data_IF_100847580946
#
_entry.id   IF_100847580946
#
_cell.length_a   1.000
_cell.length_b   1.000
_cell.length_c   1.000
_cell.angle_alpha   90.00
_cell.angle_beta   90.00
_cell.angle_gamma   90.00
#
_symmetry.space_group_name_H-M   'P 1'
#
loop_
_entity.id
_entity.type
_entity.pdbx_description
1 polymer ?
#
# COMPACT_ATOMS: atom_id res chain seq x y z
N UNK A 1 -42.88 -58.38 -0.77
CA UNK A 1 -42.53 -57.22 -0.68
C UNK A 1 -42.36 -56.46 0.30
N UNK A 2 -42.62 -56.87 1.64
CA UNK A 2 -42.35 -56.10 2.78
C UNK A 2 -40.27 -55.97 3.04
N UNK A 3 -39.75 -56.57 2.64
CA UNK A 3 -37.99 -56.65 2.67
C UNK A 3 -37.54 -55.47 1.90
N UNK A 4 -38.36 -54.65 0.85
CA UNK A 4 -37.96 -53.87 -0.25
C UNK A 4 -38.60 -52.09 0.10
N UNK A 5 -39.44 -52.49 1.09
CA UNK A 5 -39.73 -50.68 1.84
C UNK A 5 -38.43 -50.52 3.18
N UNK A 6 -38.01 -52.09 3.97
CA UNK A 6 -36.89 -51.42 4.51
C UNK A 6 -35.66 -50.91 4.50
N UNK A 7 -35.07 -51.43 2.95
CA UNK A 7 -34.08 -50.99 2.22
C UNK A 7 -34.06 -49.52 1.75
N UNK A 8 -35.43 -49.23 0.90
CA UNK A 8 -35.84 -47.68 0.75
C UNK A 8 -35.28 -46.56 1.98
N UNK A 9 -36.07 -47.11 3.10
CA UNK A 9 -35.96 -46.04 4.07
C UNK A 9 -34.71 -45.49 4.64
N UNK A 10 -33.93 -47.18 4.58
CA UNK A 10 -32.05 -46.53 4.75
C UNK A 10 -31.31 -46.12 4.20
N UNK A 11 -31.93 -46.41 2.92
CA UNK A 11 -30.85 -45.31 1.62
C UNK A 11 -31.19 -43.72 1.65
N UNK A 12 -33.04 -43.39 2.15
CA UNK A 12 -33.30 -42.01 2.33
C UNK A 12 -33.08 -41.36 3.74
N UNK A 13 -32.55 -42.07 4.57
CA UNK A 13 -31.90 -41.64 6.16
C UNK A 13 -30.39 -41.39 5.56
N UNK A 14 -29.74 -42.07 5.12
CA UNK A 14 -28.75 -41.85 5.13
C UNK A 14 -28.59 -40.86 3.90
N UNK A 15 -29.40 -40.27 2.75
CA UNK A 15 -29.32 -39.13 2.21
C UNK A 15 -29.07 -37.94 3.12
N UNK A 16 -30.55 -38.22 3.51
CA UNK A 16 -30.69 -37.02 4.41
C UNK A 16 -29.32 -36.44 5.35
N UNK A 17 -28.92 -37.32 5.86
CA UNK A 17 -27.82 -37.34 6.70
C UNK A 17 -26.97 -36.66 5.98
N UNK A 18 -26.57 -36.89 5.18
CA UNK A 18 -25.37 -36.49 3.79
C UNK A 18 -25.54 -34.78 4.02
N UNK A 19 -27.15 -34.55 3.37
CA UNK A 19 -27.49 -32.80 3.24
C UNK A 19 -27.67 -32.32 4.68
N UNK A 20 -27.16 -32.68 5.29
CA UNK A 20 -27.74 -32.14 7.01
C UNK A 20 -26.02 -31.83 7.31
N UNK A 21 -25.13 -32.45 6.89
CA UNK A 21 -24.10 -33.01 7.22
C UNK A 21 -22.80 -31.39 5.83
N UNK A 22 -23.85 -31.63 4.93
CA UNK A 22 -22.87 -29.74 4.00
C UNK A 22 -23.76 -28.63 4.37
N UNK A 23 -25.02 -28.84 5.01
CA UNK A 23 -25.64 -27.89 5.66
C UNK A 23 -24.93 -27.59 6.74
N UNK A 24 -24.22 -28.18 7.15
CA UNK A 24 -23.44 -27.46 9.00
C UNK A 24 -21.96 -27.16 8.54
N UNK A 25 -21.33 -27.72 7.16
CA UNK A 25 -20.05 -27.41 6.95
C UNK A 25 -20.05 -26.09 5.97
N UNK A 26 -21.56 -25.59 5.88
CA UNK A 26 -21.98 -24.58 5.33
C UNK A 26 -21.67 -23.19 5.70
N UNK A 27 -21.75 -22.85 7.01
CA UNK A 27 -22.41 -21.76 7.85
C UNK A 27 -20.47 -21.63 8.72
N UNK A 28 -19.37 -21.58 7.94
CA UNK A 28 -18.55 -20.75 8.52
C UNK A 28 -18.78 -18.85 7.42
N UNK A 29 -19.25 -18.41 8.62
CA UNK A 29 -19.13 -16.86 8.27
C UNK A 29 -17.35 -15.93 8.86
N UNK A 30 -17.26 -16.97 7.38
CA UNK A 30 -15.88 -15.42 7.61
C UNK A 30 -16.17 -14.54 6.94
N UNK A 31 -16.79 -13.49 7.97
CA UNK A 31 -16.49 -12.10 7.62
C UNK A 31 -15.33 -11.45 7.12
N UNK A 32 -14.73 -12.35 6.25
CA UNK A 32 -13.44 -11.88 5.62
C UNK A 32 -13.70 -10.33 5.46
N UNK A 33 -12.97 -9.58 6.18
CA UNK A 33 -12.94 -7.84 5.96
C UNK A 33 -12.19 -8.42 4.23
N UNK A 34 -12.65 -8.11 2.99
CA UNK A 34 -12.49 -8.11 2.06
C UNK A 34 -11.61 -6.96 2.16
N UNK A 35 -10.20 -7.18 2.25
CA UNK A 35 -8.83 -6.18 2.15
C UNK A 35 -8.76 -6.50 0.50
N UNK A 36 -9.47 -5.44 -0.49
CA UNK A 36 -9.14 -5.74 -2.14
C UNK A 36 -8.09 -5.47 -1.97
N UNK A 37 -7.42 -6.36 -2.36
CA UNK A 37 -5.77 -5.92 -2.51
C UNK A 37 -5.71 -5.83 -4.04
N UNK A 38 -5.14 -4.18 -4.33
CA UNK A 38 -4.94 -3.87 -5.53
C UNK A 38 -4.17 -4.87 -6.85
N UNK A 39 -3.52 -5.89 -6.09
CA UNK A 39 -2.77 -6.37 -7.04
C UNK A 39 -0.98 -5.97 -7.44
N UNK A 40 -0.85 -5.07 -7.04
CA UNK A 40 0.23 -4.11 -7.28
C UNK A 40 1.55 -3.99 -6.26
N UNK A 41 2.99 -3.74 -6.99
CA UNK A 41 3.83 -3.71 -6.18
C UNK A 41 4.42 -2.01 -6.77
N UNK A 42 4.41 -1.74 -6.00
CA UNK A 42 5.22 -0.39 -5.88
C UNK A 42 7.15 -0.29 -5.38
N UNK A 43 7.82 -0.02 -6.02
CA UNK A 43 8.83 0.24 -6.40
C UNK A 43 10.27 0.92 -6.41
N UNK A 44 11.21 1.21 -5.69
CA UNK A 44 12.28 1.79 -6.48
C UNK A 44 13.46 1.63 -7.18
N UNK A 45 13.60 1.85 -8.39
CA UNK A 45 15.00 1.24 -9.18
C UNK A 45 15.97 2.91 -9.56
N UNK A 46 16.85 2.64 -9.80
CA UNK A 46 18.14 3.22 -9.82
C UNK A 46 18.82 3.62 -8.40
N UNK A 47 19.93 4.17 -8.27
CA UNK A 47 20.84 4.68 -7.00
C UNK A 47 21.02 6.17 -7.24
N UNK A 48 20.77 7.29 -5.83
CA UNK A 48 21.45 8.29 -5.73
C UNK A 48 20.21 9.33 -6.29
N UNK A 49 20.72 10.44 -7.28
CA UNK A 49 19.82 11.08 -7.79
C UNK A 49 18.79 10.66 -9.31
N UNK A 50 19.32 9.47 -9.75
CA UNK A 50 18.78 8.80 -10.80
C UNK A 50 17.38 7.96 -9.97
N UNK A 51 16.81 7.85 -8.87
CA UNK A 51 16.01 7.21 -8.49
C UNK A 51 14.99 7.33 -9.15
N UNK A 52 14.02 6.38 -9.72
CA UNK A 52 12.94 6.42 -10.04
C UNK A 52 11.68 5.43 -9.39
N UNK A 53 10.10 5.53 -9.58
CA UNK A 53 8.96 5.14 -9.12
C UNK A 53 8.72 4.26 -9.56
N UNK A 54 8.53 3.04 -9.90
CA UNK A 54 7.68 2.27 -10.53
C UNK A 54 6.55 1.45 -9.77
N UNK A 55 5.58 1.01 -10.84
CA UNK A 55 4.71 0.09 -10.40
C UNK A 55 4.45 -1.15 -11.02
N UNK A 56 4.01 -2.24 -10.79
CA UNK A 56 3.79 -3.28 -11.69
C UNK A 56 2.44 -4.71 -10.76
N UNK A 57 2.36 -5.42 -11.74
CA UNK A 57 0.88 -6.34 -10.87
C UNK A 57 1.76 -7.65 -10.10
N UNK A 58 1.42 -8.09 -9.10
CA UNK A 58 2.38 -9.22 -8.59
C UNK A 58 3.00 -10.37 -9.73
N UNK A 59 2.44 -10.74 -10.55
CA UNK A 59 2.43 -11.36 -12.31
C UNK A 59 3.95 -11.17 -12.84
N UNK A 60 4.47 -9.31 -12.29
CA UNK A 60 5.42 -8.84 -13.08
C UNK A 60 5.12 -8.25 -14.14
N UNK A 61 3.55 -8.11 -14.71
CA UNK A 61 3.10 -7.48 -15.80
C UNK A 61 2.58 -6.24 -15.22
N UNK A 62 2.18 -5.66 -16.41
CA UNK A 62 1.74 -3.86 -16.21
C UNK A 62 2.89 -3.09 -15.73
N UNK A 63 4.76 -3.38 -16.29
CA UNK A 63 5.22 -2.93 -15.31
C UNK A 63 5.32 -1.06 -15.98
N UNK A 64 4.68 -0.17 -14.97
CA UNK A 64 5.05 1.43 -15.62
C UNK A 64 6.12 1.98 -14.70
N UNK A 65 6.94 2.76 -15.38
CA UNK A 65 7.43 4.26 -14.43
C UNK A 65 6.23 5.35 -14.33
N UNK A 66 6.28 5.70 -12.78
CA UNK A 66 5.43 6.90 -12.09
C UNK A 66 6.30 8.12 -12.22
N UNK A 67 5.78 9.06 -13.50
CA UNK A 67 7.02 10.13 -13.75
C UNK A 67 6.63 11.22 -12.98
N UNK A 68 7.21 10.87 -11.50
CA UNK A 68 6.93 12.41 -10.66
C UNK A 68 8.22 13.53 -11.38
N UNK A 69 7.42 14.76 -10.96
CA UNK A 69 8.62 16.12 -11.61
C UNK A 69 8.18 16.63 -10.19
N UNK A 70 9.43 16.70 -9.55
CA UNK A 70 9.53 17.71 -8.49
C UNK A 70 9.81 18.96 -8.33
N UNK A 71 9.34 20.12 -7.24
CA UNK A 71 10.00 21.31 -7.29
C UNK A 71 11.69 21.39 -7.61
N UNK A 72 12.44 22.34 -8.06
CA UNK A 72 13.49 22.60 -7.97
C UNK A 72 14.64 22.48 -6.32
N UNK A 73 15.29 21.69 -6.59
CA UNK A 73 16.28 21.42 -4.92
C UNK A 73 15.49 20.15 -4.76
N UNK A 74 14.62 19.63 -4.61
CA UNK A 74 13.74 18.43 -4.52
C UNK A 74 14.12 17.33 -4.88
N UNK A 75 14.63 16.26 -4.45
CA UNK A 75 14.90 14.84 -5.16
C UNK A 75 14.64 13.60 -4.24
N UNK A 76 14.15 12.41 -5.18
CA UNK A 76 13.59 11.54 -4.88
C UNK A 76 14.41 10.69 -3.53
N UNK A 77 15.57 11.24 -3.12
CA UNK A 77 16.54 10.23 -2.82
C UNK A 77 17.73 11.11 -2.38
N UNK A 78 18.28 10.87 -0.94
CA UNK A 78 19.10 11.49 -0.65
C UNK A 78 20.17 10.35 -0.53
N UNK A 79 22.01 11.03 -0.93
CA UNK A 79 22.87 10.01 -0.74
C UNK A 79 22.79 8.87 0.00
N UNK A 80 22.21 8.66 1.29
CA UNK A 80 22.13 7.27 2.10
C UNK A 80 20.64 6.90 2.34
N UNK A 81 19.48 7.42 1.03
CA UNK A 81 18.55 6.48 1.33
C UNK A 81 16.95 6.87 0.58
N UNK A 82 16.77 5.46 0.84
CA UNK A 82 15.39 5.77 -1.10
C UNK A 82 14.18 6.48 -0.99
N UNK A 83 13.40 6.26 -1.57
CA UNK A 83 12.16 7.32 -1.88
C UNK A 83 10.97 6.70 -1.23
N UNK A 84 11.08 5.12 -0.71
CA UNK A 84 10.41 4.43 0.05
C UNK A 84 8.89 4.93 -0.34
N UNK A 85 8.62 4.20 -1.82
CA UNK A 85 6.97 4.78 -1.92
C UNK A 85 6.28 3.48 -1.49
N UNK A 86 4.67 3.95 -1.28
CA UNK A 86 3.68 3.30 -0.71
C UNK A 86 2.47 3.51 -0.89
N UNK A 87 2.02 3.09 -2.17
CA UNK A 87 0.00 3.19 -2.57
C UNK A 87 -0.62 3.40 -1.77
N UNK A 88 -1.82 4.36 -1.61
CA UNK A 88 -2.96 4.43 -1.27
C UNK A 88 -4.14 2.68 -1.12
N UNK A 89 -4.75 2.24 -0.33
CA UNK A 89 -5.60 1.53 0.17
C UNK A 89 -6.47 1.18 -1.84
N UNK A 90 -7.05 2.62 -2.32
CA UNK A 90 -7.54 2.58 -2.89
C UNK A 90 -6.94 2.23 -4.54
N UNK A 91 -5.41 2.76 -4.57
CA UNK A 91 -4.90 2.43 -5.66
C UNK A 91 -4.54 4.03 -6.75
N UNK A 92 -5.03 5.15 -5.96
CA UNK A 92 -4.45 6.04 -6.65
C UNK A 92 -3.84 6.60 -6.52
N UNK A 93 -2.98 7.47 -4.72
CA UNK A 93 -2.21 7.94 -4.64
C UNK A 93 -1.05 7.17 -4.42
N UNK A 94 0.05 7.88 -4.99
CA UNK A 94 1.53 7.53 -4.32
C UNK A 94 1.69 8.37 -3.45
N UNK A 95 2.32 7.86 -2.00
CA UNK A 95 2.92 8.61 -1.17
C UNK A 95 4.67 8.08 -1.26
N UNK A 96 5.67 9.23 -0.99
CA UNK A 96 6.77 8.87 -0.93
C UNK A 96 7.52 9.87 -0.57
N UNK A 97 9.02 9.51 0.23
CA UNK A 97 9.97 10.64 0.93
C UNK A 97 10.70 11.01 -0.28
N UNK A 98 11.29 12.33 -0.13
CA UNK A 98 11.85 13.14 -1.05
C UNK A 98 12.76 14.27 0.01
N UNK A 99 14.11 14.73 -0.43
CA UNK A 99 14.88 15.19 0.40
C UNK A 99 14.67 16.41 -0.29
N UNK A 100 15.07 17.73 0.25
CA UNK A 100 15.40 18.74 0.13
C UNK A 100 16.90 19.85 0.34
N UNK A 101 17.28 19.71 -1.06
CA UNK A 101 18.20 20.60 -0.77
C UNK A 101 18.46 22.36 -1.27
N UNK A 102 18.91 23.14 -0.93
CA UNK A 102 20.66 22.52 0.22
C UNK A 102 20.30 22.38 2.35
N UNK A 103 18.90 22.59 2.44
CA UNK A 103 19.08 22.59 3.79
C UNK A 103 19.09 21.13 4.38
N UNK A 104 18.72 19.90 3.61
CA UNK A 104 18.93 19.08 3.36
C UNK A 104 17.74 18.26 5.08
N UNK A 105 16.87 18.53 4.77
CA UNK A 105 15.67 18.33 4.56
C UNK A 105 14.50 16.79 4.45
N UNK A 106 13.86 16.17 5.50
CA UNK A 106 13.13 15.01 4.29
C UNK A 106 11.80 15.95 4.50
N UNK A 107 11.43 15.49 3.45
CA UNK A 107 9.78 15.62 3.25
C UNK A 107 8.85 14.23 2.63
N UNK A 108 7.55 14.70 2.71
CA UNK A 108 7.07 13.37 2.10
C UNK A 108 5.91 14.35 1.07
N UNK A 109 5.65 13.31 0.09
CA UNK A 109 5.25 13.85 -0.75
C UNK A 109 3.83 13.16 -1.55
N UNK A 110 3.37 13.30 -1.88
CA UNK A 110 1.93 12.44 -2.61
C UNK A 110 2.14 12.57 -4.51
N UNK A 111 1.39 12.07 -4.91
CA UNK A 111 1.35 12.22 -6.22
C UNK A 111 -0.32 11.02 -6.92
N UNK A 112 -0.63 11.54 -8.13
CA UNK A 112 -1.42 10.65 -8.40
C UNK A 112 -0.60 9.09 -9.25
N UNK A 113 -1.21 8.37 -9.24
CA UNK A 113 -0.38 6.78 -9.94
C UNK A 113 0.52 7.12 -11.28
N UNK A 114 -0.57 7.83 -12.03
CA UNK A 114 -0.18 8.48 -13.10
C UNK A 114 1.28 10.06 -13.22
N UNK A 115 1.76 10.02 -11.60
CA UNK A 115 2.90 10.89 -11.63
C UNK A 115 1.96 12.25 -11.49
N UNK A 116 0.90 12.84 -11.33
CA UNK A 116 0.27 13.90 -11.44
C UNK A 116 -0.07 14.10 -10.45
N UNK A 117 -0.62 15.77 -10.05
CA UNK A 117 -1.30 15.99 -9.04
C UNK A 117 -0.19 16.34 -7.68
N UNK A 118 1.41 16.13 -7.92
CA UNK A 118 2.48 16.17 -7.03
C UNK A 118 1.99 17.57 -5.57
N UNK A 119 1.70 16.81 -4.29
CA UNK A 119 2.04 17.87 -3.67
C UNK A 119 2.38 17.52 -2.38
N UNK A 120 2.97 18.52 -1.52
CA UNK A 120 3.55 17.84 -0.43
C UNK A 120 2.54 18.01 0.71
N UNK A 121 3.04 17.10 1.30
CA UNK A 121 2.38 16.33 2.27
C UNK A 121 2.50 16.85 3.60
N UNK A 122 3.84 16.65 3.97
CA UNK A 122 4.37 16.75 5.29
C UNK A 122 6.15 17.36 4.99
N UNK A 123 5.91 18.70 5.50
CA UNK A 123 7.84 18.91 5.91
C UNK A 123 8.35 18.30 7.31
N UNK A 124 9.29 18.40 7.46
CA UNK A 124 9.96 18.35 8.79
C UNK A 124 10.36 19.62 9.21
N UNK A 125 10.16 20.40 8.38
CA UNK A 125 11.23 21.86 8.66
C UNK A 125 12.75 21.42 8.76
N UNK A 126 13.31 22.82 8.72
CA UNK A 126 15.02 22.66 9.18
C UNK A 126 15.04 22.08 10.19
N UNK A 127 15.76 20.89 10.57
CA UNK A 127 16.25 20.43 11.35
C UNK A 127 17.48 20.72 12.69
N UNK A 128 16.99 21.74 13.34
CA UNK A 128 17.15 22.87 14.27
C UNK A 128 18.58 21.99 14.74
N UNK A 129 19.56 21.40 14.35
CA UNK A 129 20.71 21.13 15.93
C UNK A 129 20.81 22.83 16.88
N UNK A 130 20.64 21.43 18.09
CA UNK A 130 21.11 22.52 18.68
C UNK A 130 22.15 22.89 19.49
N UNK A 131 22.74 23.87 18.35
CA UNK A 131 23.91 24.42 18.51
C UNK A 131 24.19 25.50 18.33
N UNK A 132 23.14 26.06 18.00
CA UNK A 132 22.85 27.97 17.72
C UNK A 132 21.65 28.25 18.71
N UNK A 133 21.90 28.58 20.04
CA UNK A 133 20.96 29.67 20.37
C UNK A 133 20.91 31.14 19.39
N UNK A 134 19.90 30.76 18.87
CA UNK A 134 19.13 32.22 18.27
C UNK A 134 18.32 32.31 19.58
N UNK A 135 19.32 33.74 19.78
CA UNK A 135 18.75 34.73 21.06
C UNK A 135 17.34 34.70 21.21
N UNK A 136 16.86 34.51 22.31
CA UNK A 136 15.58 34.87 22.58
C UNK A 136 15.37 36.50 22.19
N UNK A 137 14.81 36.87 21.11
CA UNK A 137 14.67 38.40 20.94
C UNK A 137 13.26 38.73 22.05
N UNK A 138 14.31 39.17 23.15
CA UNK A 138 13.39 40.35 24.19
C UNK A 138 13.08 41.85 23.37
N UNK A 139 11.81 42.27 23.90
CA UNK A 139 11.44 43.51 23.41
C UNK A 139 11.32 43.92 21.76
N UNK A 140 9.95 44.68 21.96
CA UNK A 140 9.18 45.11 22.43
C UNK A 140 7.53 44.88 22.25
#
# INVERSE_FOLDING_TARGET
MRNFFKTAIFVVAFAIGGMLFQISCSNSDETSRSINQLNKVLFVKGAGEGQTIWICDYDGSNLSQIPVTLPSGTVLNSTNGNAYPRLSPDGQTVFFVTYIMPTTEYAIYSCNVDGSNVQLVYNAGPTITTNNVIGLGSVN
#
